data_IF_031513644953
#
_entry.id   IF_031513644953
#
_cell.length_a   1.000
_cell.length_b   1.000
_cell.length_c   1.000
_cell.angle_alpha   90.00
_cell.angle_beta   90.00
_cell.angle_gamma   90.00
#
_symmetry.space_group_name_H-M   'P 1'
#
loop_
_entity.id
_entity.type
_entity.pdbx_description
1 polymer ?
#
# COMPACT_ATOMS: atom_id res chain seq x y z
N UNK A 1 2.37 -3.24 8.86
CA UNK A 1 2.53 -4.46 8.36
C UNK A 1 3.10 -4.64 7.84
N UNK A 2 3.87 -5.90 7.83
CA UNK A 2 5.03 -6.80 7.15
C UNK A 2 3.88 -7.83 6.31
N UNK A 3 3.97 -7.59 4.59
CA UNK A 3 3.61 -8.53 3.62
C UNK A 3 4.66 -9.55 3.45
N UNK A 4 4.70 -11.03 3.84
CA UNK A 4 5.40 -11.87 4.10
C UNK A 4 5.79 -12.14 2.41
N UNK A 5 6.77 -12.69 2.06
CA UNK A 5 7.21 -13.08 0.34
C UNK A 5 6.06 -14.29 0.61
N UNK A 6 5.28 -14.96 -0.52
CA UNK A 6 4.50 -15.59 -0.62
C UNK A 6 2.88 -15.88 0.45
N UNK A 7 3.10 -14.80 1.18
CA UNK A 7 1.75 -14.43 1.70
C UNK A 7 0.14 -14.01 1.13
N UNK A 8 0.81 -13.33 0.20
CA UNK A 8 0.07 -13.07 -0.79
C UNK A 8 0.20 -13.83 -2.37
N UNK A 9 -0.82 -14.19 -3.37
CA UNK A 9 -0.74 -14.11 -4.80
C UNK A 9 -0.11 -13.30 -5.70
N UNK A 10 1.09 -13.54 -6.32
CA UNK A 10 1.74 -12.79 -6.92
C UNK A 10 0.92 -12.26 -8.22
N UNK A 11 -0.18 -12.80 -8.53
CA UNK A 11 -1.00 -12.16 -9.42
C UNK A 11 -2.36 -11.39 -8.93
N UNK A 12 -2.34 -10.74 -7.67
CA UNK A 12 -3.11 -9.96 -7.05
C UNK A 12 -2.97 -8.26 -7.84
N UNK A 13 -4.36 -8.25 -7.90
CA UNK A 13 -4.53 -6.70 -8.83
C UNK A 13 -4.79 -5.75 -8.05
N UNK A 14 -5.57 -6.04 -7.14
CA UNK A 14 -6.41 -4.76 -6.12
C UNK A 14 -5.51 -5.43 -4.85
N UNK A 15 -5.24 -5.02 -3.59
CA UNK A 15 -5.14 -4.81 -2.11
C UNK A 15 -6.08 -3.87 -1.32
N UNK A 16 -6.75 -4.09 -0.89
CA UNK A 16 -7.27 -3.29 0.06
C UNK A 16 -7.20 -3.47 1.87
N UNK A 17 -6.71 -2.65 2.62
CA UNK A 17 -5.95 -2.40 3.62
C UNK A 17 -6.32 -1.16 4.40
N UNK A 18 -7.65 -0.85 4.00
CA UNK A 18 -7.90 0.18 4.68
C UNK A 18 -8.79 0.15 6.00
N UNK A 19 -8.72 1.24 7.01
CA UNK A 19 -9.63 1.04 7.86
C UNK A 19 -8.28 -0.09 9.05
N UNK A 20 -7.52 0.17 9.08
CA UNK A 20 -6.44 -0.76 10.05
C UNK A 20 -5.86 0.40 11.08
N UNK A 21 -4.71 -0.24 11.33
CA UNK A 21 -3.69 0.67 12.31
C UNK A 21 -2.43 0.67 11.60
N UNK A 22 -2.42 0.86 10.55
CA UNK A 22 -1.05 0.46 9.65
C UNK A 22 -0.31 1.76 9.64
N UNK A 23 1.06 1.83 10.40
CA UNK A 23 1.61 3.08 10.02
C UNK A 23 2.80 3.02 9.38
N UNK A 24 3.24 1.76 9.16
CA UNK A 24 4.59 1.57 7.82
C UNK A 24 3.72 0.33 7.20
N UNK A 25 4.30 0.27 5.62
CA UNK A 25 4.12 -0.96 4.72
C UNK A 25 5.11 -1.30 4.11
N UNK A 26 5.48 -2.54 3.93
CA UNK A 26 6.37 -3.41 3.48
C UNK A 26 5.98 -4.55 2.85
N UNK A 27 7.18 -4.75 1.76
CA UNK A 27 6.77 -6.15 1.67
C UNK A 27 5.68 -6.25 0.46
N UNK A 28 5.70 -4.55 0.01
CA UNK A 28 4.84 -5.18 -1.61
C UNK A 28 5.31 -4.99 -3.00
N UNK A 29 6.82 -5.03 -2.40
CA UNK A 29 7.55 -4.92 -4.14
C UNK A 29 7.64 -5.95 -4.80
N UNK A 30 7.04 -7.47 -4.14
CA UNK A 30 7.06 -8.26 -4.80
C UNK A 30 5.42 -8.42 -5.82
N UNK A 31 4.99 -7.45 -5.28
CA UNK A 31 3.17 -7.61 -6.29
C UNK A 31 3.55 -7.03 -7.21
N UNK A 32 4.24 -7.48 -7.95
CA UNK A 32 4.52 -6.50 -9.59
C UNK A 32 3.27 -6.35 -10.22
N UNK A 33 1.98 -7.04 -9.90
CA UNK A 33 0.72 -6.92 -11.08
C UNK A 33 -0.28 -6.14 -10.43
N UNK A 34 0.03 -6.22 -9.30
CA UNK A 34 -0.89 -4.64 -7.96
C UNK A 34 -0.92 -3.21 -8.68
N UNK A 35 -2.31 -3.54 -9.17
CA UNK A 35 -3.02 -1.73 -9.99
C UNK A 35 -3.61 -0.70 -8.94
N UNK A 36 -4.08 -1.80 -8.05
CA UNK A 36 -5.06 -0.87 -6.95
C UNK A 36 -4.58 -1.07 -4.90
N UNK A 37 -4.53 0.29 -4.23
CA UNK A 37 -4.12 -0.12 -3.04
C UNK A 37 -4.76 0.97 -2.43
N UNK A 38 -5.21 0.37 -1.72
CA UNK A 38 -6.03 1.32 -0.90
C UNK A 38 -5.53 1.05 0.59
N UNK A 39 -5.41 2.31 0.98
CA UNK A 39 -4.63 2.38 2.53
C UNK A 39 -5.37 3.14 3.13
N UNK A 40 -6.74 3.94 2.56
CA UNK A 40 -7.57 4.94 4.16
C UNK A 40 -7.49 4.58 4.75
N UNK A 41 -8.44 5.67 5.89
CA UNK A 41 -8.30 5.17 7.27
C UNK A 41 -7.17 4.63 7.96
N UNK A 42 -6.12 4.77 7.72
CA UNK A 42 -4.78 3.82 8.43
C UNK A 42 -4.24 5.01 9.12
N UNK A 43 -3.27 4.44 10.03
CA UNK A 43 -2.48 5.58 10.77
C UNK A 43 -1.14 6.06 10.25
N UNK A 44 -1.09 5.73 8.78
CA UNK A 44 0.07 5.93 7.91
C UNK A 44 0.39 8.05 8.47
N UNK A 45 1.61 8.17 9.10
CA UNK A 45 1.31 9.44 9.63
C UNK A 45 2.15 10.48 8.77
N UNK A 46 2.89 9.52 7.64
CA UNK A 46 4.05 10.13 6.75
C UNK A 46 4.28 9.12 5.48
N UNK A 47 3.24 9.24 4.63
CA UNK A 47 3.52 8.11 3.22
C UNK A 47 4.87 9.31 3.10
N UNK A 48 6.36 9.34 3.73
CA UNK A 48 7.47 9.56 3.74
C UNK A 48 7.74 9.80 1.88
N UNK A 49 7.81 11.37 1.54
CA UNK A 49 7.97 12.17 0.28
C UNK A 49 9.43 11.81 -0.05
N UNK A 50 9.75 10.18 0.82
CA UNK A 50 11.63 9.96 0.48
C UNK A 50 11.83 9.07 -0.25
N UNK A 51 10.68 8.40 -0.70
CA UNK A 51 10.76 7.76 -2.04
C UNK A 51 9.85 8.08 -2.94
N UNK A 52 9.43 8.83 -3.61
CA UNK A 52 8.84 8.37 -5.43
C UNK A 52 9.73 6.90 -5.74
N UNK A 53 9.07 6.18 -4.96
CA UNK A 53 8.64 4.53 -5.84
C UNK A 53 7.55 4.75 -6.36
N UNK A 54 8.31 5.41 -7.57
CA UNK A 54 7.08 5.00 -8.84
C UNK A 54 6.92 3.54 -8.89
N UNK A 55 5.41 3.59 -8.08
CA UNK A 55 4.51 2.74 -8.05
C UNK A 55 3.93 2.15 -9.95
N UNK A 56 5.14 1.55 -11.25
CA UNK A 56 5.24 2.25 -11.65
C UNK A 56 3.89 2.75 -12.63
N UNK A 57 3.77 4.34 -12.73
CA UNK A 57 3.17 4.50 -13.47
C UNK A 57 1.57 4.59 -13.55
N UNK A 58 0.92 3.39 -13.02
CA UNK A 58 -0.37 2.51 -13.33
C UNK A 58 -0.96 1.72 -11.78
N UNK A 59 -0.25 2.60 -10.45
CA UNK A 59 -1.18 2.08 -9.25
C UNK A 59 -1.93 2.89 -8.98
N UNK A 60 -2.78 2.61 -8.70
CA UNK A 60 -3.66 3.79 -7.76
C UNK A 60 -3.49 3.63 -6.68
N UNK A 61 -3.09 4.69 -6.37
CA UNK A 61 -3.20 4.57 -4.57
C UNK A 61 -3.92 5.52 -4.20
N UNK A 62 -5.18 4.91 -3.28
CA UNK A 62 -5.87 5.60 -2.31
C UNK A 62 -5.74 6.05 -0.64
N UNK A 63 -5.09 7.25 -0.67
CA UNK A 63 -5.07 7.31 0.68
C UNK A 63 -5.54 8.51 1.01
N UNK A 64 -6.72 8.48 1.62
CA UNK A 64 -7.59 9.59 2.38
C UNK A 64 -6.91 9.90 3.78
N UNK A 65 -5.99 10.31 4.07
CA UNK A 65 -6.27 11.42 5.47
C UNK A 65 -7.12 11.30 6.19
N UNK A 66 -7.77 10.73 7.02
CA UNK A 66 -8.20 11.15 8.06
C UNK A 66 -7.80 12.05 8.79
N UNK A 67 -7.80 13.49 8.33
CA UNK A 67 -7.73 14.54 9.53
C UNK A 67 -8.74 14.00 10.70
N UNK A 68 -8.15 13.55 11.65
CA UNK A 68 -8.86 14.22 13.10
C UNK A 68 -7.36 13.85 14.07
#
# INVERSE_FOLDING_TARGET
VHISPGSLPKGLHSLDLSRNKIANVEGLRELTKLRVLNLSYNRISRIGHGKSQTWGSNIALHCTSSVH
#
